data_IF_879547661664
#
_entry.id   IF_879547661664
#
_cell.length_a   1.000
_cell.length_b   1.000
_cell.length_c   1.000
_cell.angle_alpha   90.00
_cell.angle_beta   90.00
_cell.angle_gamma   90.00
#
_symmetry.space_group_name_H-M   'P 1'
#
loop_
_entity.id
_entity.type
_entity.pdbx_description
1 polymer ?
#
# COMPACT_ATOMS: atom_id res chain seq x y z
N UNK A 1 -18.45 13.40 0.95
CA UNK A 1 -16.99 14.24 -0.07
C UNK A 1 -15.34 13.12 0.13
N UNK A 2 -15.23 11.90 -0.49
CA UNK A 2 -14.14 11.74 -0.95
C UNK A 2 -13.07 12.77 -1.42
N UNK A 3 -12.28 13.44 -0.45
CA UNK A 3 -11.33 14.16 -0.65
C UNK A 3 -9.97 13.17 -0.91
N UNK A 4 -10.00 12.44 -2.36
CA UNK A 4 -8.74 11.69 -2.94
C UNK A 4 -8.04 13.46 -3.48
N UNK A 5 -6.89 13.52 -2.04
CA UNK A 5 -5.86 14.25 -2.34
C UNK A 5 -5.02 13.45 -3.60
N UNK A 6 -5.13 14.04 -4.55
CA UNK A 6 -4.19 13.48 -5.95
C UNK A 6 -2.73 13.47 -5.47
N UNK A 7 -2.38 13.11 -4.13
CA UNK A 7 -0.66 13.38 -4.16
C UNK A 7 -0.05 12.91 -5.19
N UNK A 8 0.59 13.08 -6.07
CA UNK A 8 1.30 12.71 -7.16
C UNK A 8 2.73 11.41 -6.48
N UNK A 9 1.83 10.81 -4.99
CA UNK A 9 2.77 9.88 -5.10
C UNK A 9 2.30 8.30 -5.87
N UNK A 10 3.23 7.70 -6.78
CA UNK A 10 2.87 6.76 -7.22
C UNK A 10 3.39 5.29 -6.24
N UNK A 11 2.47 4.33 -6.40
CA UNK A 11 2.32 3.59 -5.19
C UNK A 11 3.90 2.48 -6.03
N UNK A 12 4.64 1.93 -4.86
CA UNK A 12 6.04 1.50 -4.99
C UNK A 12 5.23 0.45 -6.27
N UNK A 13 6.54 0.17 -7.13
CA UNK A 13 6.58 -1.19 -8.17
C UNK A 13 7.01 -2.38 -7.74
N UNK A 14 7.65 -1.95 -7.12
CA UNK A 14 9.16 -3.18 -6.60
C UNK A 14 9.15 -3.40 -4.78
N UNK A 15 9.33 -4.42 -4.46
CA UNK A 15 9.68 -4.58 -3.12
C UNK A 15 10.76 -3.54 -2.71
N UNK A 16 12.12 -3.29 -3.79
CA UNK A 16 13.00 -2.49 -3.46
C UNK A 16 12.63 -1.10 -3.24
N UNK A 17 11.88 -0.70 -4.20
CA UNK A 17 11.15 0.76 -3.30
C UNK A 17 9.70 1.08 -2.04
N UNK A 18 9.62 -0.04 -2.40
CA UNK A 18 8.21 -0.14 -0.94
C UNK A 18 9.02 -0.22 0.03
N UNK A 19 10.38 -0.35 0.01
CA UNK A 19 11.50 -1.10 1.69
C UNK A 19 11.81 0.30 2.66
N UNK A 20 12.36 1.37 1.52
CA UNK A 20 12.18 2.59 2.82
C UNK A 20 11.32 3.19 3.11
N UNK A 21 9.84 3.06 2.30
CA UNK A 21 8.67 3.55 2.51
C UNK A 21 8.23 2.78 4.15
N UNK A 22 8.35 1.27 4.38
CA UNK A 22 8.35 0.63 5.27
C UNK A 22 8.94 0.58 6.39
N UNK A 23 10.19 0.95 5.98
CA UNK A 23 11.26 1.57 7.01
C UNK A 23 11.04 2.67 7.97
N UNK A 24 9.86 3.67 7.48
CA UNK A 24 9.89 4.78 7.82
C UNK A 24 9.20 4.97 9.01
N UNK A 25 9.89 5.81 10.31
CA UNK A 25 9.28 5.60 11.47
C UNK A 25 7.79 6.01 11.63
N UNK A 26 7.41 7.05 10.68
CA UNK A 26 6.18 7.51 11.00
C UNK A 26 5.01 6.31 10.56
N UNK A 27 5.62 5.40 9.79
CA UNK A 27 4.94 4.39 8.67
C UNK A 27 4.45 3.73 9.92
N UNK A 28 5.60 3.10 10.74
CA UNK A 28 5.36 2.15 12.00
C UNK A 28 4.65 2.70 12.48
N UNK A 29 5.06 3.90 12.98
CA UNK A 29 3.93 4.08 14.26
C UNK A 29 2.64 4.42 13.98
N UNK A 30 2.22 4.88 11.98
CA UNK A 30 1.08 4.50 11.94
C UNK A 30 0.32 3.16 12.09
N UNK A 31 1.04 2.10 11.50
CA UNK A 31 0.89 0.98 11.72
C UNK A 31 0.78 -0.10 13.08
N UNK A 32 1.65 0.82 14.05
CA UNK A 32 1.54 0.35 15.11
C UNK A 32 0.27 0.89 16.08
N UNK A 33 -0.07 2.28 16.28
CA UNK A 33 -1.61 3.03 16.56
C UNK A 33 -2.98 2.46 16.11
N UNK A 34 -2.84 1.76 14.99
CA UNK A 34 -4.18 0.90 14.21
C UNK A 34 -4.09 -0.23 14.90
N UNK A 35 -2.98 -1.05 15.06
CA UNK A 35 -2.49 -2.22 16.24
C UNK A 35 -3.35 -1.86 17.53
N UNK A 36 -2.67 -1.23 17.91
CA UNK A 36 -3.18 -0.90 19.23
C UNK A 36 -4.38 0.22 19.72
N UNK A 37 -5.10 0.08 18.39
CA UNK A 37 -6.57 0.45 18.28
C UNK A 37 -6.68 1.46 18.85
N UNK A 38 -5.85 2.34 18.72
CA UNK A 38 -5.66 4.38 18.64
C UNK A 38 -6.23 4.82 17.61
N UNK A 39 -7.52 5.75 18.19
CA UNK A 39 -8.65 6.18 16.99
C UNK A 39 -7.24 7.13 16.22
N UNK A 40 -7.62 7.79 14.74
CA UNK A 40 -7.04 8.83 13.67
C UNK A 40 -6.87 9.94 14.19
N UNK A 41 -6.11 10.42 14.16
CA UNK A 41 -6.08 12.38 15.38
C UNK A 41 -5.46 12.82 14.18
N UNK A 42 -6.41 13.24 13.48
CA UNK A 42 -6.10 14.61 11.98
C UNK A 42 -5.55 15.72 12.56
N UNK A 43 -5.95 16.23 14.07
CA UNK A 43 -5.51 17.21 14.49
C UNK A 43 -3.47 17.12 14.89
N UNK A 44 -3.41 15.77 15.30
CA UNK A 44 -2.31 15.59 15.24
C UNK A 44 -0.98 15.26 14.56
N UNK A 45 -1.62 15.21 13.26
CA UNK A 45 -0.69 15.27 12.15
C UNK A 45 -0.69 16.74 11.50
N UNK A 46 -1.42 18.10 11.80
CA UNK A 46 -1.36 19.11 11.46
C UNK A 46 0.19 20.01 11.82
N UNK A 47 0.91 19.27 12.74
CA UNK A 47 2.58 19.86 12.77
C UNK A 47 3.69 19.19 12.18
N UNK A 48 3.17 17.96 11.69
CA UNK A 48 4.23 16.93 10.86
C UNK A 48 4.26 17.82 9.04
N UNK A 49 5.83 17.45 8.47
CA UNK A 49 5.52 17.37 6.92
C UNK A 49 4.42 16.46 6.71
N UNK A 50 4.23 16.91 5.38
CA UNK A 50 3.00 16.27 4.41
C UNK A 50 3.03 14.94 4.60
N UNK A 51 4.57 15.01 3.82
CA UNK A 51 4.68 13.25 3.53
C UNK A 51 5.24 12.47 5.09
N UNK A 52 5.08 12.86 5.93
CA UNK A 52 5.42 12.29 7.23
C UNK A 52 3.69 11.65 7.22
N UNK A 53 2.78 12.55 7.60
CA UNK A 53 1.39 12.11 7.66
C UNK A 53 0.98 11.25 6.41
N UNK A 54 1.28 11.14 5.14
CA UNK A 54 0.85 10.03 4.54
C UNK A 54 1.72 9.19 4.68
N UNK A 55 3.05 8.75 5.59
CA UNK A 55 3.52 7.63 5.62
C UNK A 55 2.85 6.79 6.81
N UNK A 56 2.67 8.58 7.76
CA UNK A 56 1.46 7.38 8.74
C UNK A 56 0.27 6.86 8.34
N UNK A 57 -0.03 7.90 7.86
CA UNK A 57 -2.07 7.03 7.20
C UNK A 57 -1.66 5.73 6.06
N UNK A 58 -0.74 5.98 5.23
CA UNK A 58 -0.17 4.41 5.04
C UNK A 58 0.36 3.14 5.64
N UNK A 59 0.44 3.58 6.89
CA UNK A 59 1.35 2.55 7.90
C UNK A 59 -0.10 1.80 8.70
N UNK A 60 -1.37 2.92 8.75
CA UNK A 60 -2.65 2.49 9.24
C UNK A 60 -3.34 1.62 8.62
N UNK A 61 -3.27 2.30 7.17
CA UNK A 61 -4.15 1.60 6.14
C UNK A 61 -3.05 0.11 5.81
N UNK A 62 -2.34 -0.22 5.74
CA UNK A 62 -1.50 -1.38 5.46
C UNK A 62 -1.43 -2.72 6.79
N UNK A 63 -1.61 -1.76 8.27
CA UNK A 63 -2.33 -3.01 9.34
C UNK A 63 -3.76 -3.14 9.14
N UNK A 64 -4.84 -2.59 8.69
CA UNK A 64 -6.04 -2.57 8.37
C UNK A 64 -6.02 -3.42 7.33
N UNK A 65 -5.96 -3.29 6.38
CA UNK A 65 -5.46 -4.50 5.57
C UNK A 65 -5.01 -5.64 5.63
N UNK A 66 -3.63 -6.10 6.69
CA UNK A 66 -3.50 -7.03 6.92
C UNK A 66 -4.11 -8.16 7.98
N UNK A 67 -5.07 -7.15 8.89
CA UNK A 67 -6.31 -7.65 9.92
C UNK A 67 -7.30 -7.59 8.81
N UNK A 68 -7.76 -7.54 8.00
CA UNK A 68 -8.80 -7.83 6.94
C UNK A 68 -8.40 -9.35 6.51
N UNK A 69 -7.46 -8.87 5.73
CA UNK A 69 -6.84 -10.51 4.87
C UNK A 69 -6.53 -11.77 6.23
N UNK A 70 -6.59 -11.76 7.73
CA UNK A 70 -6.64 -12.59 8.64
C UNK A 70 -4.62 -12.72 8.86
N UNK A 71 -3.73 -11.67 8.29
CA UNK A 71 -2.77 -11.74 8.65
C UNK A 71 -2.09 -11.26 10.09
N UNK A 72 -1.86 -12.14 11.23
CA UNK A 72 -1.52 -11.80 11.97
C UNK A 72 0.07 -11.12 12.23
N UNK A 73 0.65 -9.93 12.16
CA UNK A 73 1.62 -9.48 12.15
C UNK A 73 1.89 -8.82 13.52
N UNK A 74 3.08 -9.26 14.10
CA UNK A 74 3.70 -9.01 15.11
C UNK A 74 5.08 -8.24 14.21
N UNK A 75 4.83 -6.92 14.59
CA UNK A 75 5.98 -5.86 14.46
C UNK A 75 6.19 -5.20 15.66
N UNK A 76 7.20 -5.48 16.44
CA UNK A 76 7.38 -5.02 17.49
C UNK A 76 8.65 -4.09 17.17
N UNK A 77 9.37 -4.26 16.17
CA UNK A 77 10.99 -3.48 16.00
C UNK A 77 11.28 -3.31 14.41
N UNK A 78 11.11 -1.56 14.11
CA UNK A 78 10.80 -1.12 12.56
C UNK A 78 11.54 -1.62 11.66
N UNK A 79 12.80 -1.67 11.62
CA UNK A 79 14.10 -2.71 11.29
C UNK A 79 13.84 -3.91 10.94
N UNK A 80 12.81 -4.66 11.85
CA UNK A 80 12.49 -5.89 11.52
C UNK A 80 11.38 -6.63 10.76
N UNK A 81 11.13 -6.32 9.40
CA UNK A 81 10.19 -6.53 9.24
C UNK A 81 9.27 -7.67 8.96
N UNK A 82 8.42 -7.98 9.25
CA UNK A 82 7.80 -9.13 9.02
C UNK A 82 7.52 -9.91 8.05
N UNK A 83 7.85 -11.52 7.68
CA UNK A 83 7.92 -11.86 6.58
C UNK A 83 6.52 -11.52 5.99
N UNK A 84 5.08 -12.17 6.28
CA UNK A 84 3.65 -11.84 5.92
C UNK A 84 3.46 -10.48 5.35
N UNK A 85 4.12 -9.05 6.24
CA UNK A 85 3.77 -8.32 6.09
C UNK A 85 4.76 -7.54 4.58
N UNK A 86 6.37 -8.04 4.04
CA UNK A 86 6.91 -7.99 3.38
C UNK A 86 6.51 -8.90 1.98
N UNK A 87 5.43 -10.47 2.43
CA UNK A 87 4.80 -10.58 0.82
C UNK A 87 3.73 -9.78 0.29
N UNK A 88 2.47 -9.53 1.36
CA UNK A 88 2.01 -8.61 1.43
C UNK A 88 2.08 -6.97 0.38
N UNK A 89 3.07 -6.44 0.84
CA UNK A 89 3.92 -5.17 -0.13
C UNK A 89 4.44 -5.62 -1.27
N UNK A 90 5.53 -6.98 -1.65
CA UNK A 90 5.99 -7.16 -2.40
C UNK A 90 4.36 -7.76 -3.65
N UNK A 91 3.33 -8.14 -2.86
CA UNK A 91 2.56 -8.30 -4.13
C UNK A 91 1.73 -7.40 -4.96
N UNK A 92 1.30 -6.25 -4.05
CA UNK A 92 0.51 -5.32 -3.89
C UNK A 92 1.68 -4.43 -5.18
N UNK A 93 2.65 -4.36 -5.09
CA UNK A 93 3.87 -3.71 -6.19
C UNK A 93 4.06 -4.35 -7.45
N UNK A 94 4.13 -6.14 -7.20
CA UNK A 94 3.86 -6.62 -8.13
C UNK A 94 2.67 -6.40 -9.09
N UNK A 95 1.58 -6.47 -8.63
CA UNK A 95 -0.14 -5.80 -9.47
C UNK A 95 0.24 -4.67 -10.12
N UNK A 96 0.99 -3.80 -9.41
CA UNK A 96 1.39 -2.31 -10.29
C UNK A 96 2.06 -2.09 -11.07
N UNK A 97 3.23 -2.88 -10.64
CA UNK A 97 4.45 -3.41 -12.44
C UNK A 97 3.61 -3.87 -13.34
N UNK A 98 2.55 -5.01 -13.36
CA UNK A 98 1.77 -5.05 -14.63
C UNK A 98 0.58 -4.17 -14.91
N UNK A 99 0.79 -3.04 -15.17
CA UNK A 99 -0.35 -2.53 -15.56
C UNK A 99 -0.26 -2.46 -17.50
N UNK A 100 -0.54 -3.69 -18.08
CA UNK A 100 -0.91 -3.17 -19.90
C UNK A 100 -1.07 -4.74 -20.44
N UNK A 101 -0.51 -5.87 -20.01
CA UNK A 101 -0.60 -7.19 -20.61
C UNK A 101 -2.26 -7.54 -20.74
N UNK A 102 -3.29 -7.15 -19.99
CA UNK A 102 -4.54 -7.73 -20.09
C UNK A 102 -5.47 -7.57 -21.34
N UNK A 103 -4.86 -5.83 -22.12
CA UNK A 103 -5.72 -5.23 -22.93
C UNK A 103 -5.03 -5.32 -24.39
N UNK A 104 -4.08 -6.55 -24.74
CA UNK A 104 -4.20 -6.62 -26.07
C UNK A 104 -4.21 -7.99 -26.54
N UNK A 105 -5.29 -8.86 -25.94
CA UNK A 105 -5.79 -10.01 -26.13
C UNK A 105 -7.48 -9.76 -26.71
N UNK A 106 -7.94 -8.82 -26.51
CA UNK A 106 -9.11 -8.93 -27.85
C UNK A 106 -9.57 -9.01 -28.84
N UNK A 107 -9.34 -10.55 -29.47
CA UNK A 107 -9.09 -10.89 -31.02
C UNK A 107 -9.49 -9.78 -31.79
N UNK A 108 -9.25 -9.77 -32.90
CA UNK A 108 -10.20 -9.29 -34.22
C UNK A 108 -10.93 -10.69 -34.35
N UNK A 109 -12.07 -10.15 -34.43
CA UNK A 109 -12.76 -11.07 -35.70
C UNK A 109 -12.48 -11.69 -36.71
N UNK A 110 -12.41 -12.72 -36.92
CA UNK A 110 -12.08 -13.36 -38.09
C UNK A 110 -13.17 -13.22 -38.55
N UNK A 111 -13.28 -12.18 -39.82
CA UNK A 111 -14.53 -12.01 -40.97
C UNK A 111 -14.59 -13.42 -41.60
N UNK A 112 -15.61 -14.71 -41.27
CA UNK A 112 -15.76 -15.72 -41.81
C UNK A 112 -16.60 -15.47 -42.98
N UNK A 113 -15.85 -14.85 -44.22
CA UNK A 113 -17.41 -14.42 -45.60
C UNK A 113 -16.88 -16.10 -46.45
N UNK A 114 -18.29 -16.37 -45.78
CA UNK A 114 -18.60 -17.64 -46.74
C UNK A 114 -19.30 -16.95 -47.89
N UNK A 115 -19.18 -17.48 -49.15
CA UNK A 115 -20.38 -16.50 -50.34
C UNK A 115 -19.17 -16.75 -51.38
#
# INVERSE_FOLDING_TARGET
MSGVTNNRFFGARSWREAKPVVLHPRFFDGFRDFLDGRPFDYRGLDGWPLLDQHRYENGRELAAECRAAGIAVRWGERTRIPRGLKELVAGRARRREKPRMALKSAGRPRDCRSG
#
